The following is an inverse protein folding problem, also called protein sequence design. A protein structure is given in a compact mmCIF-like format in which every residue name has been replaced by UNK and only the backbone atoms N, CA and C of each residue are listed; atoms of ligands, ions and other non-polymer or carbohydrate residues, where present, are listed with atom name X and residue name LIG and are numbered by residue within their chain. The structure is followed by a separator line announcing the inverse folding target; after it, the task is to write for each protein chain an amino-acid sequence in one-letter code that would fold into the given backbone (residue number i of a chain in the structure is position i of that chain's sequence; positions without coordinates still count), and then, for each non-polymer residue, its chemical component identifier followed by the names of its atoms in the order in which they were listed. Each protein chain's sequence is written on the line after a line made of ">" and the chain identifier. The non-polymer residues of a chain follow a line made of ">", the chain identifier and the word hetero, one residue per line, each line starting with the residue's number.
data_IF_005165328507
#
_entry.id   IF_005165328507
#
_cell.length_a   1.000
_cell.length_b   1.000
_cell.length_c   1.000
_cell.angle_alpha   90.00
_cell.angle_beta   90.00
_cell.angle_gamma   90.00
#
_symmetry.space_group_name_H-M   'P 1'
#
loop_
_entity.id
_entity.type
_entity.pdbx_description
1 polymer ?
#
# COMPACT_ATOMS: atom_id res chain seq x y z
N UNK A 1 -39.30 11.24 -9.97
CA UNK A 1 -38.37 10.12 -9.40
C UNK A 1 -36.70 10.64 -9.79
N UNK A 2 -35.50 9.66 -9.49
CA UNK A 2 -34.64 9.89 -9.86
C UNK A 2 -33.74 10.36 -11.17
N UNK A 3 -34.82 9.66 -12.09
CA UNK A 3 -34.37 10.50 -13.59
C UNK A 3 -34.40 11.83 -13.68
N UNK A 4 -35.10 12.71 -12.65
CA UNK A 4 -35.51 13.72 -13.10
C UNK A 4 -34.08 14.67 -12.87
N UNK A 5 -33.40 13.94 -11.65
CA UNK A 5 -31.82 14.75 -11.06
C UNK A 5 -30.68 14.22 -12.00
N UNK A 6 -30.68 13.89 -12.97
CA UNK A 6 -29.61 13.47 -14.07
C UNK A 6 -29.85 13.64 -15.24
N UNK A 7 -28.44 14.49 -15.79
CA UNK A 7 -28.56 14.52 -17.86
C UNK A 7 -28.02 13.72 -17.87
N UNK A 8 -28.06 13.23 -19.07
CA UNK A 8 -27.20 12.42 -20.06
C UNK A 8 -26.66 13.40 -21.05
N UNK A 9 -25.41 12.98 -20.91
CA UNK A 9 -24.01 14.16 -22.21
C UNK A 9 -23.12 12.66 -22.61
N UNK A 10 -22.85 13.86 -23.96
CA UNK A 10 -22.02 13.05 -24.52
C UNK A 10 -20.96 13.80 -24.76
N UNK A 11 -19.52 13.37 -24.37
CA UNK A 11 -18.10 14.09 -24.70
C UNK A 11 -17.19 12.96 -26.07
N UNK A 12 -17.10 13.85 -26.87
CA UNK A 12 -16.38 13.72 -27.70
C UNK A 12 -14.65 13.22 -27.31
N UNK A 13 -14.46 12.59 -28.07
CA UNK A 13 -12.53 12.06 -27.88
C UNK A 13 -11.84 13.33 -27.80
N UNK A 14 -11.06 13.35 -26.79
CA UNK A 14 -10.46 14.65 -26.15
C UNK A 14 -11.51 16.01 -25.38
N UNK A 15 -12.50 15.66 -25.32
CA UNK A 15 -12.97 16.60 -24.52
C UNK A 15 -12.60 16.79 -23.03
N UNK A 16 -12.49 17.44 -22.49
CA UNK A 16 -11.74 18.18 -21.20
C UNK A 16 -13.39 18.05 -20.17
N UNK A 17 -13.34 16.99 -19.68
CA UNK A 17 -15.07 17.55 -18.62
C UNK A 17 -14.80 18.13 -17.60
N UNK A 18 -13.44 18.03 -16.43
CA UNK A 18 -13.36 19.33 -15.44
C UNK A 18 -11.38 19.04 -15.50
N UNK A 19 -11.03 20.47 -15.62
CA UNK A 19 -9.57 20.79 -16.02
C UNK A 19 -9.16 20.72 -13.86
N UNK A 20 -7.67 20.04 -13.49
CA UNK A 20 -7.12 20.49 -12.07
C UNK A 20 -7.51 22.26 -12.09
N UNK A 21 -7.80 22.12 -10.85
CA UNK A 21 -7.67 23.68 -10.13
C UNK A 21 -9.29 24.26 -10.33
N UNK A 22 -9.96 23.84 -11.19
CA UNK A 22 -11.26 24.06 -11.68
C UNK A 22 -12.43 23.63 -10.73
N UNK A 23 -13.61 24.51 -10.15
CA UNK A 23 -14.39 24.15 -9.55
C UNK A 23 -15.14 23.08 -9.68
N UNK A 24 -15.11 22.47 -8.32
CA UNK A 24 -16.51 21.21 -8.16
C UNK A 24 -18.16 21.61 -8.77
N UNK A 25 -18.19 21.10 -10.06
CA UNK A 25 -19.78 21.76 -10.48
C UNK A 25 -20.47 20.35 -10.26
N UNK A 26 -20.27 19.06 -10.95
CA UNK A 26 -20.93 18.18 -10.64
C UNK A 26 -19.83 16.29 -10.52
N UNK A 27 -21.41 15.36 -10.35
CA UNK A 27 -20.24 14.50 -10.47
C UNK A 27 -20.94 13.40 -11.60
N UNK A 28 -20.66 12.30 -12.09
CA UNK A 28 -20.83 11.65 -13.57
C UNK A 28 -20.38 10.11 -13.36
N UNK A 29 -21.38 9.62 -13.75
CA UNK A 29 -21.34 8.28 -14.16
C UNK A 29 -21.21 7.73 -15.44
N UNK A 30 -20.44 7.19 -15.64
CA UNK A 30 -19.80 7.06 -17.21
C UNK A 30 -21.00 5.55 -17.44
N UNK A 31 -22.02 5.98 -18.80
CA UNK A 31 -22.45 4.33 -19.50
C UNK A 31 -21.93 3.80 -20.62
N UNK A 32 -21.10 4.41 -21.39
CA UNK A 32 -19.82 3.81 -22.43
C UNK A 32 -18.80 4.88 -22.48
N UNK A 33 -17.84 4.53 -23.45
CA UNK A 33 -16.71 5.27 -23.61
C UNK A 33 -15.35 5.27 -22.29
N UNK A 34 -14.27 5.67 -22.32
CA UNK A 34 -13.47 5.90 -21.58
C UNK A 34 -12.95 7.08 -21.11
N UNK A 35 -12.62 7.71 -20.06
CA UNK A 35 -12.11 9.06 -19.44
C UNK A 35 -10.43 8.27 -18.78
N UNK A 36 -9.61 9.42 -19.23
CA UNK A 36 -8.41 9.41 -18.53
C UNK A 36 -8.34 10.70 -17.10
N UNK A 37 -8.17 9.74 -16.24
CA UNK A 37 -7.80 10.95 -15.13
C UNK A 37 -5.99 11.16 -15.11
N UNK A 38 -5.75 12.77 -15.46
CA UNK A 38 -4.30 13.05 -15.39
C UNK A 38 -3.96 13.73 -14.62
N UNK A 39 -2.85 14.02 -14.07
CA UNK A 39 -2.52 15.50 -13.11
C UNK A 39 -1.32 16.22 -13.86
N UNK A 40 -1.25 17.18 -13.83
CA UNK A 40 -0.03 18.09 -14.06
C UNK A 40 0.89 17.52 -13.29
N UNK A 41 2.02 17.01 -14.06
CA UNK A 41 3.67 16.98 -13.23
C UNK A 41 4.82 17.56 -14.32
N UNK A 42 5.10 18.71 -13.50
CA UNK A 42 6.15 19.57 -14.80
C UNK A 42 5.66 20.08 -15.81
N UNK A 43 4.20 20.66 -15.79
CA UNK A 43 3.62 20.86 -16.79
C UNK A 43 2.93 19.52 -17.89
N UNK A 44 3.11 18.62 -17.82
CA UNK A 44 2.85 17.65 -19.08
C UNK A 44 2.17 17.18 -18.26
N UNK A 45 0.66 16.23 -18.81
CA UNK A 45 -0.41 15.30 -17.97
C UNK A 45 0.55 13.96 -17.96
N UNK A 46 0.16 13.78 -16.39
CA UNK A 46 0.32 11.95 -16.38
C UNK A 46 -1.00 11.30 -16.23
N UNK A 47 -1.18 10.09 -16.97
CA UNK A 47 -2.38 9.87 -16.30
C UNK A 47 -2.23 8.99 -15.34
N UNK A 48 -3.37 8.89 -14.52
CA UNK A 48 -3.31 8.08 -13.33
C UNK A 48 -4.61 7.06 -13.33
N UNK A 49 -5.59 7.34 -13.92
CA UNK A 49 -6.02 5.64 -14.10
C UNK A 49 -7.31 6.13 -15.08
N UNK A 50 -7.23 5.29 -15.64
CA UNK A 50 -8.28 4.98 -16.94
C UNK A 50 -10.07 4.85 -16.47
N UNK A 51 -10.85 5.34 -16.37
CA UNK A 51 -12.32 4.82 -16.20
C UNK A 51 -13.45 4.51 -17.29
N UNK A 52 -13.68 3.53 -16.78
CA UNK A 52 -14.88 2.84 -17.86
C UNK A 52 -15.89 3.14 -17.88
N UNK A 53 -17.22 2.60 -18.02
CA UNK A 53 -18.57 2.56 -18.10
C UNK A 53 -18.96 1.64 -16.62
N UNK A 54 -19.67 2.26 -16.14
CA UNK A 54 -20.00 2.58 -14.22
C UNK A 54 -19.55 2.78 -13.85
N UNK A 55 -18.42 3.43 -14.01
CA UNK A 55 -17.34 4.30 -12.72
C UNK A 55 -18.27 5.44 -12.90
N UNK A 56 -17.70 5.71 -11.61
CA UNK A 56 -18.22 7.27 -11.27
C UNK A 56 -17.16 8.16 -11.56
N UNK A 57 -16.77 9.58 -11.67
CA UNK A 57 -16.09 11.09 -11.60
C UNK A 57 -16.85 11.85 -11.02
N UNK A 58 -15.90 12.71 -10.37
CA UNK A 58 -16.12 13.99 -10.16
C UNK A 58 -16.81 14.27 -8.73
N UNK A 59 -16.73 12.90 -7.70
CA UNK A 59 -17.38 12.43 -6.74
C UNK A 59 -16.66 13.06 -5.06
N UNK A 60 -16.01 13.92 -5.62
CA UNK A 60 -15.24 15.07 -4.37
C UNK A 60 -16.51 16.57 -4.32
N UNK A 61 -16.91 16.64 -5.18
CA UNK A 61 -18.21 17.63 -5.10
C UNK A 61 -19.20 17.12 -3.83
N UNK A 62 -19.53 15.76 -3.60
CA UNK A 62 -20.18 15.38 -2.37
C UNK A 62 -19.38 15.68 -1.18
N UNK A 63 -17.96 15.71 -1.13
CA UNK A 63 -17.19 15.88 0.31
C UNK A 63 -16.83 17.44 0.49
N UNK A 64 -16.75 18.17 -0.35
CA UNK A 64 -16.29 19.14 0.28
C UNK A 64 -15.95 20.84 -1.24
N UNK A 65 -15.86 22.02 -1.09
CA UNK A 65 -15.74 23.24 -1.71
C UNK A 65 -14.38 23.27 -2.51
N UNK A 66 -13.48 22.08 -2.14
CA UNK A 66 -12.56 22.02 -2.75
C UNK A 66 -12.35 21.64 -4.16
N UNK A 67 -11.03 22.77 -5.04
CA UNK A 67 -11.21 22.45 -6.12
C UNK A 67 -10.68 21.31 -6.70
N UNK A 68 -10.92 20.60 -8.03
CA UNK A 68 -10.23 19.67 -9.01
C UNK A 68 -8.81 19.48 -8.37
N UNK A 69 -8.34 18.42 -8.16
CA UNK A 69 -6.71 18.05 -8.08
C UNK A 69 -6.41 16.83 -8.95
N UNK A 70 -7.41 17.15 -9.87
CA UNK A 70 -6.70 16.40 -11.05
C UNK A 70 -7.55 17.04 -12.33
N UNK A 71 -7.16 16.62 -13.57
CA UNK A 71 -8.03 16.82 -15.09
C UNK A 71 -8.81 15.54 -15.54
N UNK A 72 -10.01 15.43 -15.95
CA UNK A 72 -10.55 14.14 -16.54
C UNK A 72 -11.31 14.61 -18.37
N UNK A 73 -9.97 13.99 -18.84
CA UNK A 73 -10.10 14.16 -20.59
C UNK A 73 -11.21 12.62 -20.97
N UNK A 74 -11.59 12.98 -21.86
CA UNK A 74 -12.24 11.90 -22.88
C UNK A 74 -11.11 11.01 -23.46
N UNK A 75 -11.08 9.68 -24.05
CA UNK A 75 -10.28 8.65 -24.49
C UNK A 75 -10.75 8.33 -25.95
N UNK A 76 -12.05 8.79 -25.88
CA UNK A 76 -12.65 7.98 -26.75
C UNK A 76 -14.12 8.97 -26.62
N UNK A 77 -14.91 9.06 -27.81
CA UNK A 77 -16.70 9.28 -27.70
C UNK A 77 -17.26 8.11 -26.27
N UNK A 78 -17.61 9.57 -25.28
CA UNK A 78 -18.01 8.79 -24.12
C UNK A 78 -19.37 9.46 -23.31
N UNK A 79 -20.55 8.31 -22.92
CA UNK A 79 -21.74 9.18 -22.64
C UNK A 79 -22.08 9.06 -21.18
N UNK A 80 -22.10 9.71 -20.36
CA UNK A 80 -22.46 9.77 -18.83
C UNK A 80 -23.67 10.59 -18.36
N UNK A 81 -24.36 10.08 -17.21
CA UNK A 81 -25.23 10.24 -16.59
C UNK A 81 -24.77 11.45 -15.60
N UNK A 82 -24.67 12.80 -15.72
CA UNK A 82 -24.54 13.70 -14.55
C UNK A 82 -24.95 14.52 -13.77
N UNK A 83 -24.60 14.73 -12.71
CA UNK A 83 -25.43 15.07 -11.93
C UNK A 83 -24.84 15.95 -11.23
N UNK A 84 -25.26 17.57 -11.62
CA UNK A 84 -24.47 18.99 -10.86
C UNK A 84 -25.18 19.42 -9.58
N UNK A 85 -24.51 20.32 -9.33
CA UNK A 85 -24.53 20.96 -7.67
C UNK A 85 -25.94 21.51 -7.56
N UNK A 86 -26.65 22.06 -7.93
CA UNK A 86 -28.08 21.92 -7.93
C UNK A 86 -28.99 21.36 -7.68
N UNK A 87 -28.52 20.31 -8.30
CA UNK A 87 -29.52 19.19 -8.22
C UNK A 87 -29.11 18.23 -7.05
N UNK A 88 -27.50 18.03 -6.75
CA UNK A 88 -27.55 17.57 -5.31
C UNK A 88 -27.84 18.24 -4.26
N UNK A 89 -28.11 19.39 -4.07
CA UNK A 89 -28.44 20.19 -2.99
C UNK A 89 -29.93 19.65 -2.79
N UNK A 90 -30.90 19.93 -3.76
CA UNK A 90 -32.04 19.34 -4.33
C UNK A 90 -32.44 17.97 -3.06
N UNK A 91 -31.37 17.12 -3.92
CA UNK A 91 -31.63 15.88 -3.51
C UNK A 91 -31.30 15.45 -2.17
N UNK A 92 -30.47 16.84 -0.98
CA UNK A 92 -29.63 16.65 -0.46
C UNK A 92 -31.27 17.08 1.23
N UNK A 93 -32.29 17.29 0.54
CA UNK A 93 -33.60 18.36 1.25
C UNK A 93 -33.83 17.19 0.95
N UNK A 94 -34.62 16.78 -0.44
CA UNK A 94 -36.21 16.06 -0.71
C UNK A 94 -35.82 14.70 -0.79
N UNK A 95 -34.21 14.20 -0.68
CA UNK A 95 -34.44 12.78 -0.75
C UNK A 95 -33.00 12.25 -0.06
N UNK A 96 -32.93 12.47 0.98
CA UNK A 96 -31.86 12.57 2.01
C UNK A 96 -31.18 10.99 1.85
N UNK A 97 -31.90 9.80 2.19
CA UNK A 97 -31.65 8.60 1.87
C UNK A 97 -31.14 7.90 0.47
N UNK A 98 -31.50 8.61 -0.47
CA UNK A 98 -30.90 8.24 -1.85
C UNK A 98 -29.49 9.12 -1.52
N UNK A 99 -29.21 10.61 -1.15
CA UNK A 99 -27.73 11.08 -1.22
C UNK A 99 -26.78 10.20 0.05
N UNK A 100 -28.05 9.52 1.20
CA UNK A 100 -26.62 9.21 2.05
C UNK A 100 -26.16 7.66 1.47
N UNK A 101 -26.62 7.33 0.76
CA UNK A 101 -26.81 6.09 -0.41
C UNK A 101 -25.50 6.53 -1.26
N UNK A 102 -25.82 7.38 -1.98
CA UNK A 102 -25.07 7.74 -2.95
C UNK A 102 -23.35 8.20 -2.17
N UNK A 103 -23.48 9.29 -1.43
CA UNK A 103 -22.04 9.30 -1.18
C UNK A 103 -21.28 8.67 -0.16
N UNK A 104 -22.20 7.10 0.27
CA UNK A 104 -21.69 5.75 0.49
C UNK A 104 -20.64 4.86 -0.60
N UNK A 105 -21.59 5.08 -2.02
CA UNK A 105 -20.95 4.54 -3.12
C UNK A 105 -19.97 5.67 -3.34
N UNK A 106 -20.14 6.77 -3.28
CA UNK A 106 -19.35 7.28 -3.78
C UNK A 106 -17.52 7.18 -2.60
N UNK A 107 -17.85 7.08 -1.77
CA UNK A 107 -16.69 6.91 -0.42
C UNK A 107 -15.89 5.12 -1.33
N UNK A 108 -16.90 4.27 -1.02
CA UNK A 108 -16.33 3.11 -1.81
C UNK A 108 -15.60 2.98 -3.02
N UNK A 109 -16.11 3.87 -4.00
CA UNK A 109 -15.66 3.90 -4.99
C UNK A 109 -14.20 4.15 -5.25
N UNK A 110 -14.13 6.01 -4.44
CA UNK A 110 -12.65 6.37 -3.76
C UNK A 110 -11.55 5.83 -3.25
N UNK A 111 -12.20 4.74 -2.61
CA UNK A 111 -11.40 3.89 -1.66
C UNK A 111 -10.48 2.52 -2.00
N UNK A 112 -11.53 2.45 -3.13
CA UNK A 112 -11.04 1.24 -4.49
C UNK A 112 -9.81 2.16 -5.09
N UNK A 113 -10.27 3.25 -5.80
CA UNK A 113 -9.26 4.06 -6.50
C UNK A 113 -7.90 4.19 -5.86
N UNK A 114 -8.40 4.95 -4.39
CA UNK A 114 -6.76 5.10 -3.97
C UNK A 114 -5.80 4.24 -3.80
N UNK A 115 -6.66 2.91 -3.17
CA UNK A 115 -6.16 1.23 -3.21
C UNK A 115 -5.54 0.97 -4.60
N UNK A 116 -6.16 1.09 -5.52
CA UNK A 116 -5.54 0.92 -7.42
C UNK A 116 -4.33 2.40 -7.82
N UNK A 117 -4.85 3.39 -7.40
CA UNK A 117 -3.70 4.50 -7.44
C UNK A 117 -2.49 3.96 -6.78
N UNK A 118 -2.41 3.68 -5.37
CA UNK A 118 -1.31 3.38 -4.28
C UNK A 118 -1.02 2.25 -5.26
N UNK A 119 -1.46 1.23 -5.32
CA UNK A 119 -0.91 0.02 -6.09
C UNK A 119 -0.08 0.02 -7.61
N UNK A 120 -0.60 1.43 -8.32
CA UNK A 120 -0.21 1.72 -9.62
C UNK A 120 1.18 2.33 -9.14
N UNK A 121 1.07 3.43 -8.19
CA UNK A 121 2.22 4.60 -7.63
C UNK A 121 3.76 3.57 -6.62
N UNK A 122 2.82 2.50 -6.12
CA UNK A 122 3.67 1.61 -5.93
C UNK A 122 4.14 0.30 -6.14
N UNK A 123 3.78 0.33 -7.78
CA UNK A 123 4.44 -0.44 -8.64
C UNK A 123 5.14 0.78 -9.84
N UNK A 124 5.24 1.96 -9.59
CA UNK A 124 6.16 2.96 -10.12
C UNK A 124 7.31 3.71 -9.54
N UNK A 125 6.66 3.88 -8.20
CA UNK A 125 7.56 4.36 -6.81
C UNK A 125 8.34 3.05 -6.28
N UNK A 126 7.83 2.34 -5.60
CA UNK A 126 8.62 1.18 -5.02
C UNK A 126 9.47 0.22 -5.40
N UNK A 127 9.91 0.38 -6.80
CA UNK A 127 11.12 0.13 -7.41
C UNK A 127 12.40 1.26 -7.09
N UNK A 128 12.22 1.91 -5.70
CA UNK A 128 13.01 2.26 -5.18
C UNK A 128 14.07 1.58 -4.74
N UNK A 129 15.34 0.98 -4.87
CA UNK A 129 16.21 0.50 -4.01
C UNK A 129 16.82 -0.88 -5.27
N UNK A 130 15.47 -1.74 -5.41
CA UNK A 130 15.70 -3.47 -5.89
C UNK A 130 15.47 -3.61 -6.72
N UNK A 131 16.11 -3.18 -8.39
CA UNK A 131 16.13 -2.87 -9.64
C UNK A 131 17.12 -4.01 -10.01
N UNK A 132 17.29 -5.27 -9.48
CA UNK A 132 18.17 -5.71 -9.77
C UNK A 132 17.77 -7.11 -10.42
N UNK A 133 18.15 -7.44 -12.16
CA UNK A 133 17.47 -8.18 -12.81
C UNK A 133 17.45 -9.44 -12.48
N UNK A 134 18.20 -9.56 -11.00
CA UNK A 134 18.09 -11.13 -10.33
C UNK A 134 17.19 -11.04 -9.66
N UNK A 135 16.41 -12.31 -9.44
CA UNK A 135 15.53 -12.62 -8.46
C UNK A 135 16.11 -14.21 -7.74
N UNK A 136 15.84 -14.00 -6.22
CA UNK A 136 15.69 -15.31 -5.57
C UNK A 136 14.48 -16.24 -5.67
N UNK A 137 14.45 -17.38 -5.18
CA UNK A 137 13.21 -18.02 -5.54
C UNK A 137 13.10 -18.94 -4.15
N UNK A 138 11.76 -18.26 -3.30
CA UNK A 138 11.36 -18.62 -1.87
C UNK A 138 10.46 -19.26 -1.93
N UNK A 139 10.28 -20.22 -1.00
CA UNK A 139 8.86 -21.06 -0.95
C UNK A 139 8.38 -20.59 0.54
N UNK A 140 6.91 -20.96 0.86
CA UNK A 140 5.79 -20.78 1.76
C UNK A 140 4.90 -21.84 1.50
N UNK A 141 3.99 -21.54 2.43
CA UNK A 141 3.09 -23.09 2.35
C UNK A 141 1.59 -22.43 1.28
N UNK A 142 2.09 -21.00 0.87
CA UNK A 142 0.95 -20.73 -0.48
C UNK A 142 1.76 -20.61 -1.65
N UNK A 143 2.65 -21.51 -1.85
CA UNK A 143 3.73 -22.15 -3.30
C UNK A 143 4.90 -20.34 -3.19
N UNK A 144 5.81 -21.00 -4.23
CA UNK A 144 7.06 -20.13 -4.71
C UNK A 144 6.50 -18.74 -5.49
N UNK A 145 7.48 -17.77 -4.83
CA UNK A 145 7.78 -16.20 -5.50
C UNK A 145 9.05 -16.09 -6.00
N UNK A 146 9.17 -14.79 -6.31
CA UNK A 146 10.43 -14.33 -6.85
C UNK A 146 10.89 -13.23 -5.97
N UNK A 147 11.78 -12.78 -5.06
CA UNK A 147 12.31 -11.84 -4.46
C UNK A 147 13.16 -11.07 -4.90
N UNK A 148 13.51 -10.34 -4.87
CA UNK A 148 15.04 -9.49 -5.82
C UNK A 148 16.15 -10.01 -5.08
N UNK A 149 16.61 -10.27 -5.75
CA UNK A 149 18.30 -11.00 -5.43
C UNK A 149 19.22 -9.67 -4.25
N UNK A 150 18.96 -8.22 -4.43
CA UNK A 150 19.49 -7.93 -3.71
C UNK A 150 18.64 -7.32 -2.21
N UNK A 151 17.30 -7.30 -1.94
CA UNK A 151 16.49 -7.39 -0.92
C UNK A 151 17.05 -8.27 0.11
N UNK A 152 16.82 -7.83 1.64
CA UNK A 152 16.72 -8.45 3.00
C UNK A 152 14.99 -9.07 3.55
N UNK A 153 14.27 -8.22 2.95
CA UNK A 153 13.21 -8.95 3.12
C UNK A 153 13.42 -10.37 2.05
N UNK A 154 11.98 -10.76 2.60
CA UNK A 154 11.63 -12.43 1.67
C UNK A 154 10.26 -12.41 1.75
N UNK A 155 9.62 -13.46 0.93
CA UNK A 155 8.30 -13.88 0.39
C UNK A 155 6.75 -13.57 1.44
N UNK A 156 7.42 -13.54 2.95
CA UNK A 156 6.03 -12.97 3.81
C UNK A 156 6.09 -11.39 3.24
N UNK A 157 6.97 -10.55 3.27
CA UNK A 157 7.14 -9.22 3.02
C UNK A 157 6.83 -9.58 1.50
N UNK A 158 7.21 -9.75 0.84
CA UNK A 158 6.34 -9.53 -0.47
C UNK A 158 4.81 -9.79 -0.90
N UNK A 159 4.56 -11.19 -0.02
CA UNK A 159 2.54 -11.09 -0.07
C UNK A 159 2.28 -10.05 0.74
N UNK A 160 2.57 -9.34 1.56
CA UNK A 160 2.49 -8.45 2.38
C UNK A 160 2.31 -7.15 1.91
N UNK A 161 3.26 -6.78 1.16
CA UNK A 161 3.34 -5.92 0.08
C UNK A 161 2.18 -5.95 -1.23
N UNK A 162 1.73 -7.30 -1.32
CA UNK A 162 1.00 -7.07 -2.64
C UNK A 162 -0.86 -7.44 -2.18
N UNK A 163 -0.93 -7.79 -0.97
CA UNK A 163 -2.59 -8.07 0.31
C UNK A 163 -2.74 -6.66 0.19
N UNK A 164 -1.89 -5.61 1.27
CA UNK A 164 -1.93 -4.69 2.20
C UNK A 164 -1.40 -3.58 1.50
N UNK A 165 -1.56 -2.49 0.28
CA UNK A 165 -1.66 -1.85 0.02
C UNK A 165 -2.55 -0.68 0.35
N UNK A 166 -2.73 -0.20 1.87
CA UNK A 166 -3.79 0.37 2.43
C UNK A 166 -3.25 1.97 2.33
N UNK A 167 -2.29 2.64 3.36
CA UNK A 167 -1.72 3.95 3.42
C UNK A 167 -0.84 4.47 2.24
N UNK A 168 0.19 3.48 1.76
CA UNK A 168 1.21 3.84 0.98
C UNK A 168 2.41 4.44 2.04
N UNK A 169 2.50 4.50 2.75
CA UNK A 169 3.45 5.02 4.35
C UNK A 169 3.72 3.17 4.31
N UNK A 170 5.27 3.35 4.39
CA UNK A 170 6.28 1.83 4.85
C UNK A 170 6.37 2.68 6.36
N UNK A 171 6.58 1.23 6.88
CA UNK A 171 7.27 1.52 8.65
C UNK A 171 8.47 1.77 8.44
N UNK A 172 9.18 1.81 7.67
CA UNK A 172 10.52 2.59 7.34
C UNK A 172 10.63 4.24 7.60
N UNK A 173 9.79 4.49 7.41
CA UNK A 173 9.25 6.33 7.16
C UNK A 173 9.48 6.74 9.04
N UNK A 174 9.48 5.13 9.91
CA UNK A 174 9.59 5.45 11.28
C UNK A 174 10.67 4.61 11.51
N UNK A 175 11.74 5.26 11.93
CA UNK A 175 13.07 5.06 12.34
C UNK A 175 12.77 4.26 13.94
N UNK A 176 12.52 4.97 14.78
CA UNK A 176 12.08 4.73 16.22
C UNK A 176 11.05 3.21 16.14
N UNK A 177 10.19 2.85 15.32
CA UNK A 177 9.77 1.96 15.62
C UNK A 177 10.62 0.62 14.44
N UNK A 178 11.31 0.62 13.31
CA UNK A 178 12.18 -0.35 13.39
C UNK A 178 13.19 -0.51 14.18
N UNK A 179 14.09 0.45 14.91
CA UNK A 179 15.05 0.70 15.70
C UNK A 179 14.24 -0.43 17.18
N UNK A 180 13.05 -0.14 17.45
CA UNK A 180 12.22 -0.77 19.08
C UNK A 180 12.24 -2.11 18.34
N UNK A 181 11.81 -2.61 16.44
CA UNK A 181 12.00 -3.98 16.78
C UNK A 181 13.25 -4.74 16.29
N UNK A 182 14.00 -4.00 16.37
CA UNK A 182 15.38 -4.47 16.26
C UNK A 182 15.67 -5.16 18.23
N UNK A 183 15.47 -3.86 18.59
CA UNK A 183 16.07 -3.62 20.06
C UNK A 183 14.71 -5.45 20.57
N UNK A 184 13.51 -5.38 20.48
CA UNK A 184 12.99 -6.34 21.26
C UNK A 184 13.41 -7.97 20.38
N UNK A 185 14.47 -8.00 19.46
CA UNK A 185 14.61 -9.38 18.50
C UNK A 185 16.33 -9.45 19.53
N UNK A 186 16.71 -8.48 19.73
CA UNK A 186 18.14 -7.97 20.27
C UNK A 186 17.83 -9.11 21.56
N UNK A 187 16.73 -8.71 22.51
CA UNK A 187 16.68 -9.50 23.55
C UNK A 187 15.88 -10.82 23.36
N UNK A 188 15.04 -10.96 22.70
CA UNK A 188 14.40 -12.45 22.89
C UNK A 188 15.46 -13.69 22.05
N UNK A 189 16.46 -13.06 21.11
CA UNK A 189 17.44 -13.88 20.33
C UNK A 189 18.49 -14.63 21.77
N UNK A 190 19.06 -13.21 22.66
CA UNK A 190 19.55 -13.52 23.91
C UNK A 190 18.79 -14.65 24.83
N UNK A 191 17.90 -14.36 25.39
CA UNK A 191 17.25 -15.02 26.31
C UNK A 191 16.84 -16.21 25.44
N UNK A 192 16.76 -16.58 24.21
CA UNK A 192 16.66 -17.86 23.77
C UNK A 192 17.78 -18.74 23.63
N UNK A 193 18.74 -18.18 23.55
CA UNK A 193 20.20 -18.60 23.81
C UNK A 193 20.48 -19.21 25.06
N UNK A 194 20.13 -18.12 25.81
CA UNK A 194 20.20 -17.86 27.46
C UNK A 194 19.64 -19.96 27.69
N UNK A 195 18.87 -20.08 27.26
CA UNK A 195 17.36 -21.21 27.41
C UNK A 195 18.03 -22.35 26.77
N UNK A 196 18.76 -22.27 25.98
CA UNK A 196 19.15 -23.42 24.61
C UNK A 196 18.41 -23.66 23.98
N UNK A 197 17.40 -22.61 23.51
CA UNK A 197 16.22 -23.04 22.48
C UNK A 197 17.11 -22.74 20.83
N UNK A 198 18.15 -21.35 21.04
CA UNK A 198 18.78 -20.94 19.92
C UNK A 198 20.02 -21.27 20.22
N UNK A 199 20.70 -22.06 19.27
CA UNK A 199 22.61 -22.16 18.97
C UNK A 199 23.28 -20.58 18.98
N UNK A 200 24.23 -20.72 19.92
CA UNK A 200 25.26 -19.33 20.16
C UNK A 200 25.45 -19.04 18.53
N UNK A 201 26.16 -19.62 17.89
CA UNK A 201 26.44 -18.95 16.62
C UNK A 201 25.09 -18.23 16.00
N UNK A 202 24.13 -18.82 15.74
CA UNK A 202 22.87 -18.41 15.03
C UNK A 202 22.44 -16.92 15.89
N UNK A 203 22.19 -16.79 17.08
CA UNK A 203 21.90 -16.09 17.99
C UNK A 203 22.87 -14.67 18.18
N UNK A 204 23.87 -15.12 18.08
CA UNK A 204 25.21 -14.17 17.71
C UNK A 204 25.35 -12.83 16.29
N UNK A 205 24.62 -14.00 15.49
CA UNK A 205 24.24 -13.29 14.02
C UNK A 205 23.06 -12.86 14.08
N UNK A 206 22.26 -13.23 14.74
CA UNK A 206 20.92 -12.54 14.60
C UNK A 206 20.93 -11.20 15.62
N UNK A 207 22.03 -11.03 16.50
CA UNK A 207 21.95 -10.10 17.57
C UNK A 207 22.61 -9.06 16.71
N UNK A 208 24.07 -9.32 16.12
CA UNK A 208 24.68 -8.15 14.81
C UNK A 208 23.97 -8.13 13.75
N UNK A 209 22.94 -8.80 13.35
CA UNK A 209 21.97 -7.92 12.77
C UNK A 209 20.95 -6.67 12.94
N UNK A 210 20.58 -7.51 13.89
CA UNK A 210 20.02 -6.28 14.76
C UNK A 210 20.15 -5.47 14.97
N UNK A 211 21.92 -4.82 15.70
CA UNK A 211 22.93 -3.90 16.18
C UNK A 211 22.90 -3.09 14.77
N UNK A 212 23.17 -3.98 13.50
CA UNK A 212 23.57 -2.85 12.53
C UNK A 212 22.13 -2.08 11.80
N UNK A 213 20.51 -2.87 12.47
CA UNK A 213 19.27 -2.14 11.84
C UNK A 213 19.33 -1.02 13.37
N UNK A 214 19.77 -1.16 14.15
CA UNK A 214 19.22 -0.18 15.13
C UNK A 214 19.89 0.92 15.18
N UNK A 215 21.24 0.89 14.48
CA UNK A 215 22.01 1.94 14.26
C UNK A 215 21.68 2.49 12.81
N UNK A 216 20.61 2.22 12.20
CA UNK A 216 20.15 3.16 11.35
C UNK A 216 20.21 2.26 9.77
N UNK A 217 20.93 1.00 9.83
CA UNK A 217 21.34 0.54 8.58
C UNK A 217 20.13 -0.27 8.01
N UNK A 218 19.88 -0.39 7.05
CA UNK A 218 19.00 -1.54 6.17
C UNK A 218 17.54 -0.92 6.42
N UNK A 219 17.53 -0.01 6.77
CA UNK A 219 15.83 0.53 7.32
C UNK A 219 14.78 0.76 5.56
N UNK A 220 15.35 0.71 4.61
CA UNK A 220 14.85 0.46 3.05
C UNK A 220 14.50 -1.02 3.00
N UNK A 221 14.93 -1.63 3.60
CA UNK A 221 14.21 -3.20 3.48
C UNK A 221 12.84 -3.51 4.18
N UNK A 222 12.84 -2.27 5.02
CA UNK A 222 11.35 -2.03 5.98
C UNK A 222 10.01 -1.53 5.39
N UNK A 223 9.35 -2.21 4.76
CA UNK A 223 8.78 -1.75 3.25
C UNK A 223 6.95 -2.09 3.60
N UNK A 224 7.15 -3.16 4.42
CA UNK A 224 5.41 -3.30 4.77
C UNK A 224 4.62 -1.71 5.02
N UNK A 225 2.95 -1.23 4.81
CA UNK A 225 2.52 -0.49 5.23
C UNK A 225 2.15 -0.40 6.62
N UNK A 226 2.50 0.85 6.94
CA UNK A 226 1.35 0.93 8.81
C UNK A 226 0.54 0.39 9.28
N UNK A 227 -0.62 0.63 8.17
CA UNK A 227 -1.67 -0.38 8.46
C UNK A 227 -1.94 -1.93 7.53
N UNK A 228 -2.48 -2.48 8.82
CA UNK A 228 -1.93 -4.30 8.08
C UNK A 228 -3.36 -4.94 8.66
N UNK A 229 -3.35 -5.82 8.20
CA UNK A 229 -4.44 -6.85 8.76
C UNK A 229 -3.89 -7.73 9.80
N UNK A 230 -4.32 -7.81 11.15
CA UNK A 230 -4.06 -8.52 12.11
C UNK A 230 -3.51 -7.80 13.59
N UNK A 231 -2.84 -8.02 14.10
CA UNK A 231 -2.25 -7.54 15.07
C UNK A 231 -0.41 -7.06 14.81
N UNK A 232 -0.23 -6.44 13.94
CA UNK A 232 1.38 -6.07 13.47
C UNK A 232 2.14 -7.68 13.18
N UNK A 233 0.97 -8.61 12.23
CA UNK A 233 2.22 -9.70 11.40
C UNK A 233 2.79 -9.58 10.43
N UNK A 234 2.40 -8.61 9.52
CA UNK A 234 3.03 -8.10 8.41
C UNK A 234 4.54 -7.33 8.69
N UNK A 235 3.97 -6.48 9.58
CA UNK A 235 5.70 -5.83 10.65
C UNK A 235 6.46 -6.50 11.37
N UNK A 236 6.23 -7.55 11.59
CA UNK A 236 6.98 -8.20 12.52
C UNK A 236 7.31 -9.98 11.32
N UNK A 237 7.02 -10.11 10.56
CA UNK A 237 7.35 -11.13 9.35
C UNK A 237 8.50 -9.91 8.80
N UNK A 238 7.90 -9.07 8.60
CA UNK A 238 9.36 -8.09 7.62
C UNK A 238 10.46 -7.64 8.33
N UNK A 239 10.11 -7.66 9.75
CA UNK A 239 11.76 -7.49 10.66
C UNK A 239 12.24 -9.37 10.73
N UNK A 240 11.57 -10.14 10.74
CA UNK A 240 12.20 -11.58 10.65
C UNK A 240 12.91 -11.65 9.67
N UNK A 241 12.00 -11.51 8.29
CA UNK A 241 12.95 -11.64 7.28
C UNK A 241 14.01 -11.17 6.93
N UNK A 242 14.01 -9.76 7.12
CA UNK A 242 15.14 -8.78 6.89
C UNK A 242 16.43 -8.67 7.72
N UNK A 243 16.15 -9.87 9.23
CA UNK A 243 17.36 -10.26 9.71
C UNK A 243 17.59 -10.93 9.96
N UNK A 244 16.61 -12.42 9.34
CA UNK A 244 17.51 -13.43 9.09
C UNK A 244 18.43 -13.90 7.91
N UNK A 245 17.78 -12.89 6.74
CA UNK A 245 18.69 -12.47 5.70
C UNK A 245 19.97 -12.44 6.01
N UNK A 246 20.05 -10.83 6.54
CA UNK A 246 20.63 -10.62 7.26
C UNK A 246 22.08 -11.45 8.09
N UNK A 247 21.77 -11.67 9.20
CA UNK A 247 22.07 -12.82 9.63
C UNK A 247 22.65 -13.85 9.06
N UNK A 248 22.16 -14.46 7.50
CA UNK A 248 23.07 -15.41 6.90
C UNK A 248 23.77 -14.59 6.05
N UNK A 249 23.97 -13.45 5.73
CA UNK A 249 24.98 -12.78 5.16
C UNK A 249 26.45 -13.05 6.14
N UNK A 250 26.23 -12.60 7.24
CA UNK A 250 27.04 -12.56 8.68
C UNK A 250 28.02 -13.57 8.53
N UNK A 251 26.74 -14.57 8.35
CA UNK A 251 27.59 -16.39 8.57
C UNK A 251 27.85 -17.01 7.44
N UNK A 252 28.30 -16.00 6.13
CA UNK A 252 28.72 -16.66 4.83
C UNK A 252 27.87 -17.33 4.53
N UNK A 253 26.28 -17.11 4.40
CA UNK A 253 25.50 -17.82 3.69
C UNK A 253 24.79 -16.98 2.64
N UNK A 254 24.13 -17.32 1.69
CA UNK A 254 23.03 -16.92 0.92
C UNK A 254 21.46 -16.31 1.89
N UNK A 255 21.13 -15.26 1.05
CA UNK A 255 19.85 -14.79 1.56
C UNK A 255 18.84 -15.94 0.95
N UNK A 256 18.03 -16.20 1.84
CA UNK A 256 16.96 -17.74 1.47
C UNK A 256 17.42 -18.70 1.69
N UNK A 257 18.65 -18.86 2.67
CA UNK A 257 19.26 -20.30 3.07
C UNK A 257 18.22 -20.66 4.37
N UNK A 258 17.22 -20.38 4.30
CA UNK A 258 16.64 -20.32 5.67
C UNK A 258 16.51 -21.37 6.62
N UNK A 259 17.27 -22.87 6.00
CA UNK A 259 17.84 -23.99 6.67
C UNK A 259 18.82 -23.54 7.98
N UNK A 260 19.48 -22.73 7.82
CA UNK A 260 20.30 -22.17 8.62
C UNK A 260 20.18 -21.32 9.37
N UNK A 261 19.35 -20.43 9.32
CA UNK A 261 18.81 -19.09 10.21
C UNK A 261 17.14 -18.78 9.65
N UNK A 262 15.87 -19.15 10.01
CA UNK A 262 14.76 -18.98 9.64
C UNK A 262 14.09 -17.70 10.32
N UNK A 263 13.32 -17.08 9.81
CA UNK A 263 12.39 -15.83 9.92
C UNK A 263 11.22 -16.78 11.67
N UNK A 264 11.21 -17.50 11.16
CA UNK A 264 10.00 -18.38 12.51
C UNK A 264 10.63 -18.84 13.41
N UNK A 265 11.25 -19.55 12.79
CA UNK A 265 11.74 -20.70 13.90
C UNK A 265 13.39 -20.02 14.48
N UNK A 266 14.07 -19.16 14.13
CA UNK A 266 15.13 -18.84 14.80
C UNK A 266 15.03 -17.01 14.99
N UNK A 267 14.65 -16.35 14.32
CA UNK A 267 14.48 -14.94 14.42
C UNK A 267 13.29 -14.73 15.56
N UNK A 268 11.89 -15.47 15.09
CA UNK A 268 10.93 -15.37 16.24
C UNK A 268 10.60 -16.51 16.98
N UNK A 269 11.60 -17.02 17.40
CA UNK A 269 11.77 -18.10 18.75
C UNK A 269 11.11 -18.06 19.77
N UNK A 270 9.75 -18.73 20.12
CA UNK A 270 9.45 -18.26 21.14
C UNK A 270 8.82 -16.94 21.49
N UNK A 271 8.42 -16.46 20.16
CA UNK A 271 7.74 -14.96 20.13
C UNK A 271 6.05 -15.32 19.57
N UNK A 272 5.29 -14.36 20.13
CA UNK A 272 4.19 -14.51 19.78
C UNK A 272 3.75 -12.85 19.01
N UNK A 273 3.44 -12.50 17.91
CA UNK A 273 3.10 -11.05 17.45
C UNK A 273 2.44 -10.33 18.21
N UNK A 274 1.11 -10.68 19.35
CA UNK A 274 0.17 -10.01 19.90
C UNK A 274 1.20 -9.72 20.54
N UNK A 275 2.96 -9.95 21.33
CA UNK A 275 3.21 -9.64 22.52
C UNK A 275 4.08 -8.64 21.98
N UNK A 276 5.25 -9.32 20.58
CA UNK A 276 6.27 -8.52 20.42
C UNK A 276 5.43 -6.92 19.83
N UNK A 277 4.84 -7.06 18.98
CA UNK A 277 4.24 -5.49 18.21
C UNK A 277 3.86 -4.90 19.33
N UNK A 278 3.16 -5.04 20.26
CA UNK A 278 2.11 -4.12 21.68
C UNK A 278 4.09 -3.98 22.27
N UNK A 279 4.64 -4.14 22.70
CA UNK A 279 5.77 -4.06 23.41
C UNK A 279 6.72 -2.97 22.55
N UNK A 280 7.00 -2.66 21.27
CA UNK A 280 7.36 -1.54 20.23
C UNK A 280 6.66 -0.23 20.11
N UNK A 281 5.40 -0.59 20.74
CA UNK A 281 4.29 1.08 20.71
C UNK A 281 4.43 1.23 21.99
N UNK A 282 5.00 0.59 22.96
CA UNK A 282 5.27 0.88 24.41
C UNK A 282 6.26 1.91 24.71
#
# INVERSE_FOLDING_TARGET
>A
GVAKLVEARTYETDAILFSEGSPRQFMAILMSGAIAIEKAVNAKPVRLVTLGAGEALGEGVLLDDAPHGTSARALQRTEAFVLGLEKLQTMIKEHPQLYAALVSKAARAISHRLAATDATLVGRGRTVGFTGSRTRREHDLLGDRHVPDDALYGIQTLRALENFPITGVAIREFPSLVEALATVKIGAAKANAELGLLDAKTADAIVRACEEIRTGRHHEHFLVDVIQGGAGTSTNMNANEVIANRALELMGHQKGEYKYCHPNDHVNCSQSTNVSYPTLIK
#
